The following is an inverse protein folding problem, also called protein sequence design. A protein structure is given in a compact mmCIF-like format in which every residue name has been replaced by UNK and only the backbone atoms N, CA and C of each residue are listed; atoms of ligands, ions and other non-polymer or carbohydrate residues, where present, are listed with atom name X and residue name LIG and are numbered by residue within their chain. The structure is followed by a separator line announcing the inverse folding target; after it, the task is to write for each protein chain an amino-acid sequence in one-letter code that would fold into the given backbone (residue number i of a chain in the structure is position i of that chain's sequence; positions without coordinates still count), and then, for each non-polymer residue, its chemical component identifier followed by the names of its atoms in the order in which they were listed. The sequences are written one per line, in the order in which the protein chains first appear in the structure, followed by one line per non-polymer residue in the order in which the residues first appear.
data_IF_569684925413
#
_entry.id   IF_569684925413
#
_cell.length_a   1.000
_cell.length_b   1.000
_cell.length_c   1.000
_cell.angle_alpha   90.00
_cell.angle_beta   90.00
_cell.angle_gamma   90.00
#
_symmetry.space_group_name_H-M   'P 1'
#
loop_
_entity.id
_entity.type
_entity.pdbx_description
1 polymer ?
#
# COMPACT_ATOMS: atom_id res chain seq x y z
N UNK A 1 -16.43 52.93 -33.57
CA UNK A 1 -15.18 51.39 -33.59
C UNK A 1 -14.10 51.44 -32.39
N UNK A 2 -15.12 50.19 -31.75
CA UNK A 2 -14.43 49.41 -30.58
C UNK A 2 -14.48 48.00 -30.23
N UNK A 3 -14.94 47.39 -30.93
CA UNK A 3 -15.48 46.01 -30.98
C UNK A 3 -14.07 45.30 -30.47
N UNK A 4 -13.07 45.32 -31.13
CA UNK A 4 -12.04 44.44 -31.10
C UNK A 4 -11.24 44.09 -30.02
N UNK A 5 -11.95 45.02 -28.66
CA UNK A 5 -10.99 45.05 -27.35
C UNK A 5 -11.48 44.22 -26.44
N UNK A 6 -13.57 44.40 -26.43
CA UNK A 6 -14.00 43.29 -25.72
C UNK A 6 -14.15 41.29 -26.53
N UNK A 7 -13.90 41.46 -27.69
CA UNK A 7 -13.56 40.40 -28.38
C UNK A 7 -12.21 39.62 -27.76
N UNK A 8 -11.48 40.38 -28.11
CA UNK A 8 -10.22 40.07 -26.97
C UNK A 8 -9.95 39.58 -25.62
N UNK A 9 -10.65 39.97 -24.98
CA UNK A 9 -10.96 39.90 -23.61
C UNK A 9 -11.66 39.01 -23.15
N UNK A 10 -13.25 38.37 -24.46
CA UNK A 10 -13.70 37.33 -24.35
C UNK A 10 -13.09 35.95 -24.61
N UNK A 11 -12.24 36.08 -25.49
CA UNK A 11 -11.33 35.32 -25.93
C UNK A 11 -10.08 34.54 -24.46
N UNK A 12 -9.57 35.17 -23.88
CA UNK A 12 -8.72 35.34 -22.48
C UNK A 12 -9.58 34.72 -21.69
N UNK A 13 -10.68 35.10 -21.70
CA UNK A 13 -11.71 34.59 -20.35
C UNK A 13 -11.98 32.91 -21.00
N UNK A 14 -12.10 32.45 -22.40
CA UNK A 14 -12.64 31.28 -22.63
C UNK A 14 -11.20 30.52 -22.10
N UNK A 15 -10.02 30.94 -22.67
CA UNK A 15 -8.94 30.41 -22.17
C UNK A 15 -8.21 30.14 -20.74
N UNK A 16 -8.55 31.01 -20.01
CA UNK A 16 -8.82 30.81 -18.53
C UNK A 16 -9.51 29.89 -17.74
N UNK A 17 -11.01 29.55 -18.62
CA UNK A 17 -11.67 28.10 -18.63
C UNK A 17 -11.46 27.00 -18.78
N UNK A 18 -10.42 26.48 -19.27
CA UNK A 18 -10.12 24.96 -19.59
C UNK A 18 -8.55 24.79 -18.48
N UNK A 19 -8.07 25.64 -18.03
CA UNK A 19 -7.25 24.65 -16.87
C UNK A 19 -7.30 24.50 -15.94
N UNK A 20 -8.41 24.21 -14.84
CA UNK A 20 -9.01 23.57 -14.42
C UNK A 20 -9.60 22.38 -14.18
N UNK A 21 -9.33 21.48 -15.26
CA UNK A 21 -9.56 20.25 -15.42
C UNK A 21 -8.55 19.26 -15.08
N UNK A 22 -7.82 19.73 -13.84
CA UNK A 22 -6.95 18.39 -13.29
C UNK A 22 -7.74 16.82 -12.87
N UNK A 23 -7.86 16.10 -13.98
CA UNK A 23 -7.82 14.50 -13.80
C UNK A 23 -7.26 14.30 -12.13
N UNK A 24 -7.78 13.96 -11.05
CA UNK A 24 -7.02 13.31 -10.17
C UNK A 24 -6.94 11.38 -10.68
N UNK A 25 -6.21 11.32 -11.05
CA UNK A 25 -6.22 9.22 -11.05
C UNK A 25 -5.53 8.79 -10.43
N UNK A 26 -4.88 9.31 -9.11
CA UNK A 26 -3.72 8.80 -7.99
C UNK A 26 -4.42 9.29 -6.84
N UNK A 27 -4.57 8.35 -5.47
CA UNK A 27 -4.71 9.11 -4.40
C UNK A 27 -3.31 10.10 -3.95
N UNK A 28 -4.22 11.25 -2.88
CA UNK A 28 -2.72 12.06 -2.97
C UNK A 28 -1.53 11.41 -2.13
N UNK A 29 0.08 11.80 -2.00
CA UNK A 29 0.71 11.31 -1.58
C UNK A 29 0.75 11.75 -0.06
N UNK A 30 1.07 10.85 0.77
CA UNK A 30 1.14 11.10 2.32
C UNK A 30 2.50 10.62 2.81
N UNK A 31 3.34 11.36 2.87
CA UNK A 31 4.78 10.90 3.12
C UNK A 31 5.12 10.56 4.79
N UNK A 32 3.80 10.13 5.46
CA UNK A 32 3.72 9.70 7.19
C UNK A 32 3.56 8.10 6.43
N UNK A 33 3.07 7.63 5.67
CA UNK A 33 2.70 6.66 4.70
C UNK A 33 3.87 6.04 4.67
N UNK A 34 4.87 6.92 4.00
CA UNK A 34 6.42 6.40 3.09
C UNK A 34 7.46 6.59 4.60
N UNK A 35 7.42 6.93 5.59
CA UNK A 35 8.08 7.23 6.32
C UNK A 35 8.18 5.56 7.51
N UNK A 36 6.35 5.76 7.92
CA UNK A 36 6.14 4.41 8.28
C UNK A 36 6.74 3.24 7.87
N UNK A 37 6.11 2.87 6.62
CA UNK A 37 6.85 1.83 5.58
C UNK A 37 7.88 1.43 5.58
N UNK A 38 9.45 2.84 5.64
CA UNK A 38 10.85 2.60 6.00
C UNK A 38 11.04 2.22 7.27
N UNK A 39 10.28 2.88 8.70
CA UNK A 39 11.25 2.06 9.92
C UNK A 39 10.58 0.69 9.83
N UNK A 40 9.27 0.58 9.32
CA UNK A 40 8.78 -1.09 9.78
C UNK A 40 9.64 -1.88 8.61
N UNK A 41 10.40 -1.64 7.68
CA UNK A 41 10.80 -2.52 6.77
C UNK A 41 11.76 -2.53 7.30
N UNK A 42 12.84 -1.26 7.97
CA UNK A 42 13.97 -1.72 8.80
C UNK A 42 13.62 -2.69 9.59
N UNK A 43 12.51 -2.02 10.66
CA UNK A 43 12.30 -3.36 11.88
C UNK A 43 12.54 -4.85 11.02
N UNK A 44 11.53 -4.96 9.94
CA UNK A 44 11.40 -6.33 9.66
C UNK A 44 12.79 -7.17 9.10
N UNK A 45 13.42 -6.30 8.81
CA UNK A 45 15.01 -6.37 7.88
C UNK A 45 16.02 -6.89 8.98
N UNK A 46 15.70 -6.26 9.93
CA UNK A 46 16.38 -6.31 11.37
C UNK A 46 15.86 -7.88 11.84
N UNK A 47 14.61 -7.70 12.05
CA UNK A 47 14.28 -9.10 12.72
C UNK A 47 14.50 -10.27 11.87
N UNK A 48 14.55 -10.44 10.78
CA UNK A 48 15.25 -11.32 9.74
C UNK A 48 16.54 -11.99 9.88
N UNK A 49 17.31 -10.73 10.41
CA UNK A 49 18.88 -10.97 10.58
C UNK A 49 19.14 -11.60 11.86
N UNK A 50 18.16 -10.80 13.15
CA UNK A 50 18.50 -12.01 14.00
C UNK A 50 17.66 -12.93 14.66
N UNK A 51 16.88 -13.78 13.68
CA UNK A 51 16.98 -15.19 13.59
C UNK A 51 17.59 -15.54 12.30
N UNK A 52 18.82 -15.35 11.93
CA UNK A 52 20.27 -16.07 10.74
C UNK A 52 19.83 -17.39 11.62
N UNK A 53 19.84 -18.45 10.57
CA UNK A 53 19.89 -19.88 11.01
C UNK A 53 19.12 -20.65 11.53
N UNK A 54 17.80 -19.53 11.94
CA UNK A 54 16.55 -20.36 12.49
C UNK A 54 15.89 -19.77 14.05
N UNK A 55 15.15 -20.76 14.56
CA UNK A 55 14.64 -20.66 15.87
C UNK A 55 14.12 -21.94 16.23
N UNK A 56 14.08 -22.16 17.68
CA UNK A 56 13.44 -23.48 18.10
C UNK A 56 11.97 -22.33 19.03
N UNK A 57 11.42 -23.20 19.09
CA UNK A 57 10.17 -22.99 19.85
C UNK A 57 10.38 -22.49 21.28
N UNK A 58 10.74 -22.92 22.17
CA UNK A 58 11.46 -22.92 23.14
C UNK A 58 11.57 -21.57 23.64
N UNK A 59 12.05 -21.19 22.63
CA UNK A 59 13.06 -19.51 22.82
C UNK A 59 11.81 -18.41 21.96
N UNK A 60 10.35 -19.22 21.99
CA UNK A 60 9.48 -18.03 21.27
C UNK A 60 9.13 -16.80 21.72
N UNK A 61 8.77 -16.84 22.92
CA UNK A 61 8.59 -15.84 24.02
C UNK A 61 9.40 -14.53 23.93
N UNK A 62 10.93 -14.90 23.70
CA UNK A 62 11.43 -13.79 23.73
C UNK A 62 11.12 -12.84 21.66
N UNK A 63 10.95 -14.22 21.40
CA UNK A 63 10.45 -13.08 19.89
C UNK A 63 9.02 -12.48 19.54
N UNK A 64 8.11 -13.24 20.52
CA UNK A 64 6.97 -13.08 20.20
C UNK A 64 6.35 -11.80 20.56
N UNK A 65 6.99 -10.63 21.10
CA UNK A 65 7.00 -8.88 21.31
C UNK A 65 7.31 -8.45 20.12
N UNK A 66 8.27 -8.97 18.98
CA UNK A 66 8.93 -8.18 17.74
C UNK A 66 7.80 -8.79 16.95
N UNK A 67 7.12 -10.06 16.55
CA UNK A 67 6.08 -10.50 15.92
C UNK A 67 5.06 -9.28 15.95
N UNK A 68 4.70 -8.83 17.25
CA UNK A 68 2.81 -8.21 17.38
C UNK A 68 3.49 -7.09 16.74
N UNK A 69 4.68 -6.67 17.34
CA UNK A 69 5.10 -5.21 16.89
C UNK A 69 4.71 -4.56 15.24
N UNK A 70 5.78 -6.17 14.77
CA UNK A 70 5.79 -6.09 12.77
C UNK A 70 3.98 -6.27 12.49
N UNK A 71 3.37 -7.05 13.68
CA UNK A 71 1.85 -7.57 12.01
C UNK A 71 1.56 -5.78 12.78
N UNK A 72 1.34 -5.60 14.17
CA UNK A 72 0.50 -4.18 14.50
C UNK A 72 1.19 -3.11 13.49
N UNK A 73 2.06 -3.08 13.09
CA UNK A 73 2.67 -1.88 12.20
C UNK A 73 2.16 -1.82 11.28
N UNK A 74 2.68 -3.03 10.79
CA UNK A 74 1.66 -3.53 8.72
C UNK A 74 0.15 -3.53 8.74
N UNK A 75 -0.37 -4.08 9.98
CA UNK A 75 -2.04 -3.38 9.53
C UNK A 75 -2.54 -1.98 9.90
N UNK A 76 -1.61 -0.98 11.19
CA UNK A 76 -2.00 0.20 10.82
C UNK A 76 -1.42 1.20 9.17
N UNK A 77 -0.42 0.68 8.53
CA UNK A 77 -0.11 0.90 7.66
C UNK A 77 -1.39 0.55 6.38
N UNK A 78 -1.97 -0.54 6.68
CA UNK A 78 -3.03 -0.55 5.70
C UNK A 78 -4.27 0.18 5.88
N UNK A 79 -4.44 0.47 7.10
CA UNK A 79 -5.62 0.88 7.51
C UNK A 79 -5.55 2.15 6.98
N UNK A 80 -4.50 3.24 7.56
CA UNK A 80 -3.97 4.70 7.27
C UNK A 80 -3.85 4.26 5.13
N UNK A 81 -3.14 3.51 4.30
CA UNK A 81 -3.63 3.55 3.02
C UNK A 81 -4.70 3.96 2.57
N UNK A 82 -5.93 2.36 2.94
CA UNK A 82 -7.00 2.27 2.99
C UNK A 82 -8.10 3.51 3.45
N UNK A 83 -7.56 4.65 4.41
CA UNK A 83 -8.40 5.62 4.71
C UNK A 83 -8.35 6.71 3.52
N UNK A 84 -7.22 6.71 2.45
CA UNK A 84 -7.08 7.61 1.81
C UNK A 84 -8.36 7.43 0.69
N UNK A 85 -8.74 8.43 -0.04
CA UNK A 85 -10.07 9.05 -0.79
C UNK A 85 -9.62 8.07 -1.78
N UNK A 86 -10.67 7.28 -2.54
CA UNK A 86 -10.23 6.59 -4.02
C UNK A 86 -10.65 7.20 -4.91
N UNK A 87 -10.07 7.89 -6.07
CA UNK A 87 -10.43 8.61 -7.04
C UNK A 87 -11.73 8.02 -8.04
N UNK A 88 -12.46 8.68 -7.76
CA UNK A 88 -13.97 8.23 -8.75
C UNK A 88 -13.39 8.26 -10.02
N UNK A 89 -13.40 7.00 -10.77
CA UNK A 89 -13.49 7.59 -11.96
C UNK A 89 -14.54 6.95 -12.62
N UNK A 90 -15.05 7.51 -13.41
CA UNK A 90 -16.16 7.04 -14.58
C UNK A 90 -15.88 5.83 -15.25
N UNK A 91 -14.19 5.65 -15.55
CA UNK A 91 -14.15 4.24 -16.26
C UNK A 91 -14.38 3.12 -15.58
N UNK A 92 -13.92 3.35 -14.30
CA UNK A 92 -13.86 2.03 -13.36
C UNK A 92 -15.48 1.68 -12.55
N UNK A 93 -16.76 3.00 -13.06
CA UNK A 93 -17.70 3.07 -12.50
C UNK A 93 -18.38 2.12 -14.12
N UNK A 94 -18.25 1.99 -15.23
CA UNK A 94 -18.24 1.67 -15.86
C UNK A 94 -17.79 0.16 -16.26
N UNK A 95 -17.26 -0.16 -15.64
CA UNK A 95 -16.40 -1.55 -15.95
C UNK A 95 -17.14 -2.20 -14.73
N UNK A 96 -17.33 -1.62 -13.49
CA UNK A 96 -17.81 -2.78 -12.46
C UNK A 96 -19.64 -3.14 -13.06
N UNK A 97 -20.10 -1.60 -13.48
CA UNK A 97 -21.20 -2.07 -13.73
C UNK A 97 -21.10 -3.48 -15.45
N UNK A 98 -20.47 -3.08 -15.43
CA UNK A 98 -20.50 -4.25 -17.21
C UNK A 98 -20.15 -5.60 -15.90
N UNK A 99 -19.16 -5.90 -14.94
CA UNK A 99 -18.91 -6.92 -14.26
C UNK A 99 -19.86 -7.29 -13.21
N UNK A 100 -20.71 -6.34 -12.59
CA UNK A 100 -21.91 -6.68 -11.84
C UNK A 100 -23.47 -7.25 -12.70
N UNK A 101 -23.03 -7.03 -14.17
CA UNK A 101 -23.97 -7.37 -15.23
C UNK A 101 -23.98 -9.06 -15.88
N UNK A 102 -22.16 -9.08 -15.62
CA UNK A 102 -22.46 -10.50 -15.59
C UNK A 102 -21.78 -11.84 -14.32
N UNK A 103 -22.46 -10.92 -13.44
CA UNK A 103 -22.43 -11.91 -11.84
C UNK A 103 -20.92 -11.53 -11.45
N UNK A 104 -20.16 -10.84 -11.89
CA UNK A 104 -18.79 -10.79 -11.30
C UNK A 104 -19.07 -9.81 -10.05
N UNK A 105 -17.86 -9.39 -8.59
CA UNK A 105 -17.92 -8.57 -8.04
C UNK A 105 -17.23 -7.25 -8.43
N UNK A 106 -17.94 -6.38 -8.30
CA UNK A 106 -17.13 -5.22 -8.27
C UNK A 106 -15.29 -4.57 -8.15
N UNK A 107 -14.64 -4.38 -9.05
CA UNK A 107 -13.22 -4.28 -8.52
C UNK A 107 -13.79 -3.15 -7.45
N UNK A 108 -13.19 -3.50 -6.05
CA UNK A 108 -13.02 -2.27 -5.43
C UNK A 108 -11.59 -2.48 -5.30
N UNK A 109 -11.84 -0.23 -5.40
CA UNK A 109 -10.28 0.21 -5.95
C UNK A 109 -9.23 0.08 -4.55
N UNK A 110 -8.81 -1.49 -4.20
CA UNK A 110 -8.18 -1.20 -2.87
C UNK A 110 -6.93 -1.07 -3.40
N UNK A 111 -5.96 0.10 -2.97
CA UNK A 111 -4.58 0.78 -2.85
C UNK A 111 -3.78 -0.27 -2.75
N UNK A 112 -2.54 -0.79 -4.43
CA UNK A 112 -1.68 -1.61 -4.10
C UNK A 112 -1.09 -2.04 -2.92
N UNK A 113 -0.34 -0.72 -2.07
CA UNK A 113 0.20 -0.54 -0.76
C UNK A 113 -0.62 -1.25 0.15
N UNK A 114 -1.87 -0.61 0.51
CA UNK A 114 -3.10 -1.59 1.23
C UNK A 114 -2.75 -2.92 1.19
N UNK A 115 -3.29 -3.70 -0.08
CA UNK A 115 -2.67 -4.98 -0.06
C UNK A 115 -1.77 -5.88 0.11
N UNK A 116 -0.67 -5.06 0.09
CA UNK A 116 0.48 -5.58 0.21
C UNK A 116 1.00 -5.66 1.88
N UNK A 117 0.49 -4.28 2.26
CA UNK A 117 0.70 -4.41 3.84
C UNK A 117 -0.21 -5.23 4.74
N UNK A 118 -1.43 -5.34 4.23
CA UNK A 118 -2.32 -6.67 4.26
C UNK A 118 -1.11 -8.21 4.05
N UNK A 119 -0.85 -8.30 3.36
CA UNK A 119 -0.10 -9.84 2.85
C UNK A 119 1.44 -9.72 4.04
N UNK A 120 2.15 -8.72 3.96
CA UNK A 120 2.84 -8.56 5.16
C UNK A 120 2.52 -9.04 6.31
N UNK A 121 1.74 -8.43 6.66
CA UNK A 121 0.95 -8.63 8.30
C UNK A 121 0.49 -10.38 8.31
N UNK A 122 0.01 -10.16 7.29
CA UNK A 122 -0.61 -12.13 7.10
C UNK A 122 0.66 -12.83 7.35
N UNK A 123 1.57 -12.44 6.54
CA UNK A 123 3.04 -13.62 6.65
C UNK A 123 3.65 -13.12 8.03
N UNK A 124 3.65 -12.22 8.77
CA UNK A 124 4.03 -12.35 9.88
C UNK A 124 3.20 -13.32 10.64
N UNK A 125 1.87 -13.12 10.87
CA UNK A 125 0.92 -13.63 11.43
C UNK A 125 1.40 -14.88 11.30
N UNK A 126 1.53 -15.65 9.97
CA UNK A 126 1.86 -16.90 9.91
C UNK A 126 2.95 -17.52 10.74
N UNK A 127 4.00 -16.47 10.26
CA UNK A 127 5.32 -16.68 10.47
C UNK A 127 5.71 -16.99 12.32
N UNK A 128 5.05 -15.92 13.22
CA UNK A 128 4.69 -15.94 14.12
C UNK A 128 4.05 -17.46 14.61
N UNK A 129 3.14 -17.75 14.27
CA UNK A 129 2.30 -18.91 14.76
C UNK A 129 3.70 -20.25 14.25
N UNK A 130 4.14 -20.52 13.28
CA UNK A 130 4.91 -21.44 12.61
C UNK A 130 6.34 -21.62 14.21
N UNK A 131 6.35 -20.11 14.35
CA UNK A 131 7.31 -20.44 15.05
C UNK A 131 7.21 -20.75 16.69
N UNK A 132 5.86 -20.95 17.15
CA UNK A 132 5.30 -20.21 18.78
C UNK A 132 5.16 -22.31 18.48
N UNK A 133 4.38 -22.97 17.53
CA UNK A 133 4.69 -24.16 17.14
C UNK A 133 5.68 -25.26 16.96
N UNK A 134 6.69 -24.42 16.14
CA UNK A 134 7.91 -25.38 15.75
C UNK A 134 9.54 -24.98 15.93
N UNK A 135 9.61 -23.82 16.21
CA UNK A 135 10.30 -23.13 15.54
C UNK A 135 10.30 -22.49 14.12
N UNK A 136 11.46 -21.86 13.56
CA UNK A 136 11.75 -21.94 11.92
C UNK A 136 12.95 -22.37 11.67
N UNK A 137 12.92 -23.43 10.88
CA UNK A 137 13.94 -23.67 9.70
C UNK A 137 14.13 -23.19 8.48
N UNK A 138 15.50 -22.89 8.79
CA UNK A 138 16.48 -21.81 7.37
C UNK A 138 15.72 -21.65 6.55
N UNK A 139 15.07 -22.71 5.34
CA UNK A 139 14.11 -22.55 4.46
C UNK A 139 12.94 -22.20 4.72
N UNK A 140 12.49 -22.33 5.57
CA UNK A 140 11.04 -21.63 5.88
C UNK A 140 11.20 -20.05 6.10
N UNK A 141 12.52 -19.76 6.96
CA UNK A 141 12.90 -18.47 7.06
C UNK A 141 13.22 -17.97 6.01
N UNK A 142 13.92 -17.99 5.10
CA UNK A 142 13.96 -17.32 3.56
C UNK A 142 12.89 -17.49 2.66
N UNK A 143 11.59 -18.40 3.01
CA UNK A 143 10.67 -18.21 2.01
C UNK A 143 9.61 -17.45 3.06
N UNK A 144 9.48 -16.97 4.17
CA UNK A 144 8.85 -15.78 5.04
C UNK A 144 9.66 -14.79 4.56
N UNK A 145 10.83 -14.62 4.56
CA UNK A 145 11.55 -12.97 4.31
C UNK A 145 11.30 -12.69 2.98
N UNK A 146 11.30 -13.73 2.00
CA UNK A 146 11.08 -13.51 0.27
C UNK A 146 9.81 -13.39 0.03
N UNK A 147 8.66 -13.27 0.78
CA UNK A 147 7.37 -13.16 0.16
C UNK A 147 7.51 -11.77 1.16
N UNK A 148 7.93 -11.30 2.47
CA UNK A 148 8.12 -10.42 2.99
C UNK A 148 8.18 -8.92 2.26
N UNK A 149 9.79 -9.43 1.64
CA UNK A 149 10.13 -8.66 0.66
C UNK A 149 9.69 -8.43 -0.70
N UNK A 150 9.13 -9.08 -1.15
CA UNK A 150 7.77 -8.90 -2.58
C UNK A 150 7.16 -8.21 -2.31
N UNK A 151 6.21 -7.82 -1.09
CA UNK A 151 5.52 -7.13 -0.78
C UNK A 151 5.93 -5.55 -0.22
N UNK A 152 6.90 -5.24 -0.15
CA UNK A 152 7.85 -4.31 0.25
C UNK A 152 8.19 -4.01 -0.63
N UNK A 153 8.61 -4.17 -1.68
CA UNK A 153 8.86 -3.54 -3.08
C UNK A 153 7.60 -2.93 -3.44
N UNK A 154 6.37 -3.76 -3.84
CA UNK A 154 5.22 -3.63 -4.08
C UNK A 154 4.38 -2.04 -3.27
N UNK A 155 4.61 -2.24 -2.06
CA UNK A 155 4.41 -0.88 -1.36
C UNK A 155 4.97 -0.04 -1.28
N UNK A 156 6.37 0.27 -1.45
CA UNK A 156 7.38 0.81 -1.46
C UNK A 156 7.58 1.64 -3.15
N UNK A 157 7.35 0.51 -3.88
CA UNK A 157 7.20 1.15 -5.39
C UNK A 157 5.66 2.26 -5.28
N UNK A 158 4.42 1.52 -4.77
CA UNK A 158 3.59 2.48 -4.80
C UNK A 158 3.66 3.61 -4.29
N UNK A 159 3.67 3.62 -3.00
CA UNK A 159 3.97 4.99 -2.55
C UNK A 159 4.75 5.83 -2.59
N UNK A 160 6.17 5.43 -3.54
CA UNK A 160 6.89 6.43 -4.10
C UNK A 160 6.85 6.85 -5.36
N UNK A 161 5.83 6.65 -5.70
CA UNK A 161 5.09 7.06 -7.46
C UNK A 161 4.32 8.13 -6.91
N UNK A 162 3.77 7.87 -6.04
CA UNK A 162 2.43 8.87 -5.19
C UNK A 162 3.61 10.15 -5.33
N UNK A 163 4.66 10.12 -5.02
CA UNK A 163 5.26 11.79 -4.43
C UNK A 163 5.66 12.59 -5.45
N UNK A 164 4.77 12.72 -6.67
CA UNK A 164 5.12 13.33 -7.87
C UNK A 164 5.74 15.08 -7.95
#
# INVERSE_FOLDING_TARGET
MKPKLYLSFLAFFSIALFTACEATLAPAYDQAIVERVTESSNLAMRFFAELDGGTESESFFMRQPTYNKLIGAFESLKLQARARPLPNSAALEKINALLQSKGSSAITGEYPSAFAFEQIAATFSKMKQTDSENGIKPLALQAFKGQVEIFLDQAITYESFLKR
#
